data_IF_678385073698
#
_entry.id   IF_678385073698
#
_cell.length_a   1.000
_cell.length_b   1.000
_cell.length_c   1.000
_cell.angle_alpha   90.00
_cell.angle_beta   90.00
_cell.angle_gamma   90.00
#
_symmetry.space_group_name_H-M   'P 1'
#
loop_
_entity.id
_entity.type
_entity.pdbx_description
1 polymer ?
#
# COMPACT_ATOMS: atom_id res chain seq x y z
N UNK A 1 -61.37 -17.68 -5.96
CA UNK A 1 -59.85 -16.71 -5.71
C UNK A 1 -59.00 -17.78 -4.53
N UNK A 2 -58.18 -18.23 -5.04
CA UNK A 2 -57.15 -18.73 -4.96
C UNK A 2 -56.18 -17.98 -4.36
N UNK A 3 -55.63 -17.78 -3.08
CA UNK A 3 -55.00 -16.79 -2.71
C UNK A 3 -53.23 -17.59 -2.68
N UNK A 4 -52.39 -16.82 -2.75
CA UNK A 4 -50.89 -17.05 -2.68
C UNK A 4 -50.13 -16.27 -2.08
N UNK A 5 -49.23 -16.73 -1.28
CA UNK A 5 -47.78 -15.86 -0.66
C UNK A 5 -47.54 -14.49 -1.87
N UNK A 6 -46.96 -13.43 -1.34
CA UNK A 6 -46.59 -12.12 -2.51
C UNK A 6 -45.07 -12.59 -2.25
N UNK A 7 -44.65 -11.72 -3.46
CA UNK A 7 -43.02 -12.21 -3.25
C UNK A 7 -42.26 -11.83 -2.03
N UNK A 8 -41.32 -12.08 -2.25
CA UNK A 8 -39.74 -11.65 -1.15
C UNK A 8 -40.00 -9.95 -0.99
N UNK A 9 -40.18 -9.44 0.56
CA UNK A 9 -39.67 -8.14 0.52
C UNK A 9 -41.67 -7.65 0.82
N UNK A 10 -42.55 -8.21 0.48
CA UNK A 10 -43.84 -7.93 0.26
C UNK A 10 -44.80 -8.93 1.20
N UNK A 11 -46.15 -7.61 1.78
CA UNK A 11 -46.72 -8.65 2.41
C UNK A 11 -48.36 -8.61 1.74
N UNK A 12 -49.28 -9.06 2.54
CA UNK A 12 -51.17 -9.24 2.11
C UNK A 12 -50.62 -10.83 1.39
N UNK A 13 -51.23 -10.66 0.09
CA UNK A 13 -51.75 -12.18 -0.60
C UNK A 13 -51.93 -11.77 -2.13
N UNK A 14 -51.05 -12.68 -2.90
CA UNK A 14 -51.74 -12.57 -4.38
C UNK A 14 -52.76 -13.42 -4.84
N UNK A 15 -53.23 -13.44 -5.44
CA UNK A 15 -54.65 -13.95 -6.30
C UNK A 15 -55.00 -14.37 -7.57
N UNK A 16 -55.40 -15.04 -7.69
CA UNK A 16 -56.39 -15.83 -9.21
C UNK A 16 -57.49 -15.11 -9.46
N UNK A 17 -58.19 -14.59 -10.55
CA UNK A 17 -59.70 -14.79 -10.67
C UNK A 17 -59.83 -15.77 -11.38
N UNK A 18 -60.64 -16.76 -11.32
CA UNK A 18 -61.79 -18.00 -11.76
C UNK A 18 -62.37 -17.11 -12.92
N UNK A 19 -61.77 -17.37 -14.30
CA UNK A 19 -63.61 -16.46 -15.40
C UNK A 19 -63.42 -17.80 -16.23
N UNK A 20 -64.78 -18.44 -16.57
CA UNK A 20 -64.93 -19.20 -17.03
C UNK A 20 -64.39 -20.75 -17.41
N UNK A 21 -63.89 -21.31 -15.72
CA UNK A 21 -63.62 -22.12 -15.45
C UNK A 21 -62.01 -22.55 -15.83
N UNK A 22 -60.85 -21.30 -16.14
CA UNK A 22 -59.86 -20.99 -15.97
C UNK A 22 -59.29 -20.03 -15.67
N UNK A 23 -58.01 -20.26 -14.42
CA UNK A 23 -57.39 -19.01 -13.89
C UNK A 23 -56.88 -18.32 -14.55
N UNK A 24 -56.90 -17.04 -14.24
CA UNK A 24 -56.52 -15.78 -14.72
C UNK A 24 -54.69 -15.74 -14.35
N UNK A 25 -54.11 -14.82 -14.41
CA UNK A 25 -52.93 -14.31 -14.60
C UNK A 25 -53.32 -13.86 -13.32
N UNK A 26 -51.74 -14.09 -12.36
CA UNK A 26 -51.55 -14.04 -11.03
C UNK A 26 -52.02 -12.25 -11.06
N UNK A 27 -52.58 -12.06 -9.51
CA UNK A 27 -52.68 -10.42 -9.47
C UNK A 27 -52.35 -10.24 -7.63
N UNK A 28 -51.74 -9.41 -7.85
CA UNK A 28 -50.57 -8.73 -6.81
C UNK A 28 -50.84 -7.20 -6.35
N UNK A 29 -52.15 -6.94 -6.85
CA UNK A 29 -52.43 -5.54 -6.15
C UNK A 29 -52.92 -5.50 -4.89
N UNK A 30 -52.65 -6.93 -4.00
CA UNK A 30 -52.86 -6.73 -2.64
C UNK A 30 -51.46 -7.07 -1.93
N UNK A 31 -50.50 -6.98 -2.47
CA UNK A 31 -49.05 -7.34 -2.07
C UNK A 31 -48.87 -6.03 -1.63
N UNK A 32 -48.27 -5.56 -0.48
CA UNK A 32 -47.44 -4.19 -0.34
C UNK A 32 -46.21 -4.48 0.09
N UNK A 33 -45.44 -3.45 -0.05
CA UNK A 33 -44.39 -3.61 0.49
C UNK A 33 -44.00 -3.98 1.85
N UNK A 34 -43.11 -4.39 2.54
CA UNK A 34 -42.93 -4.24 3.89
C UNK A 34 -41.86 -3.04 4.38
N UNK A 35 -41.72 -2.54 5.29
CA UNK A 35 -41.00 -1.74 5.57
C UNK A 35 -39.66 -2.08 5.73
N UNK A 36 -38.47 -1.21 5.04
CA UNK A 36 -37.11 -1.59 5.17
C UNK A 36 -36.96 -1.98 6.35
N UNK A 37 -35.89 -3.14 7.02
CA UNK A 37 -34.76 -3.68 8.29
C UNK A 37 -34.06 -4.36 8.20
N UNK A 38 -33.17 -4.42 9.45
CA UNK A 38 -31.85 -4.49 9.63
C UNK A 38 -30.82 -4.53 8.72
N UNK A 39 -30.56 -3.08 7.55
CA UNK A 39 -29.37 -2.46 6.99
C UNK A 39 -28.25 -2.62 7.64
N UNK A 40 -27.25 -3.45 7.24
CA UNK A 40 -25.93 -3.06 8.12
C UNK A 40 -25.07 -3.67 6.71
N UNK A 41 -23.76 -2.92 7.50
CA UNK A 41 -22.60 -2.82 6.55
C UNK A 41 -21.83 -4.44 6.80
N UNK A 42 -20.48 -4.64 6.26
CA UNK A 42 -19.80 -5.73 6.57
C UNK A 42 -18.94 -5.55 8.27
N UNK A 43 -18.79 -4.29 8.30
CA UNK A 43 -18.12 -3.65 9.44
C UNK A 43 -18.69 -2.19 10.20
N UNK A 44 -18.78 -2.16 10.97
CA UNK A 44 -19.34 -1.06 11.89
C UNK A 44 -18.07 0.41 11.47
N UNK A 45 -16.56 -0.08 11.38
CA UNK A 45 -15.64 0.61 11.04
C UNK A 45 -15.06 0.60 10.00
N UNK A 46 -14.63 1.21 9.16
CA UNK A 46 -13.99 0.93 7.99
C UNK A 46 -12.93 1.75 8.08
N UNK A 47 -11.38 1.53 7.67
CA UNK A 47 -9.93 1.99 7.26
C UNK A 47 -9.54 2.17 6.39
N UNK A 48 -9.55 3.18 6.15
CA UNK A 48 -9.17 3.42 4.02
C UNK A 48 -7.79 3.81 4.45
N UNK A 49 -7.13 4.07 3.33
CA UNK A 49 -5.88 4.63 2.95
C UNK A 49 -5.86 5.48 1.62
N UNK A 50 -5.64 6.77 2.31
CA UNK A 50 -5.74 7.69 1.26
C UNK A 50 -4.52 7.82 -0.04
N UNK A 51 -5.27 8.02 -1.20
CA UNK A 51 -5.19 7.55 -2.41
C UNK A 51 -5.21 5.75 -2.78
N UNK A 52 -5.55 5.36 -2.02
CA UNK A 52 -5.88 3.83 -2.43
C UNK A 52 -7.41 3.61 -2.97
N UNK A 53 -8.15 3.09 -3.71
CA UNK A 53 -9.40 2.64 -4.40
C UNK A 53 -9.87 1.83 -2.80
N UNK A 54 -10.79 2.19 -2.30
CA UNK A 54 -11.38 1.60 -1.38
C UNK A 54 -13.05 1.16 -1.45
N UNK A 55 -13.61 0.23 -0.98
CA UNK A 55 -15.04 -0.16 -1.17
C UNK A 55 -15.66 -0.72 0.16
N UNK A 56 -16.40 0.02 0.58
CA UNK A 56 -17.30 -1.10 1.72
C UNK A 56 -17.61 -2.33 1.18
N UNK A 57 -17.73 -2.95 -0.05
CA UNK A 57 -19.14 -3.55 -0.35
C UNK A 57 -20.21 -2.69 -0.15
N UNK A 58 -21.51 -3.80 -0.47
CA UNK A 58 -22.66 -3.32 -0.82
C UNK A 58 -23.00 -3.82 0.82
N UNK A 59 -24.05 -3.18 1.71
CA UNK A 59 -24.74 -3.36 2.80
C UNK A 59 -25.92 -4.44 2.58
N UNK A 60 -26.05 -5.37 3.66
CA UNK A 60 -27.29 -6.04 3.59
C UNK A 60 -28.72 -5.32 4.34
N UNK A 61 -29.48 -6.27 3.89
CA UNK A 61 -30.47 -5.76 4.49
C UNK A 61 -31.66 -6.14 4.30
N UNK A 62 -32.99 -6.36 5.24
CA UNK A 62 -34.40 -7.16 4.66
C UNK A 62 -35.07 -6.12 4.28
N UNK A 63 -36.29 -7.13 3.48
CA UNK A 63 -36.90 -6.33 2.92
C UNK A 63 -36.53 -5.75 1.28
N UNK A 64 -37.13 -4.66 1.01
CA UNK A 64 -36.72 -4.09 -0.50
C UNK A 64 -36.49 -2.43 0.18
N UNK A 65 -35.58 -1.91 -0.41
CA UNK A 65 -35.08 -0.27 -0.24
C UNK A 65 -34.74 -0.36 -1.89
N UNK A 66 -35.45 0.87 -1.82
CA UNK A 66 -35.74 1.70 -3.48
C UNK A 66 -34.28 2.69 -3.90
N UNK A 67 -34.00 3.38 -2.63
CA UNK A 67 -32.68 4.50 -2.80
C UNK A 67 -32.20 4.30 -1.23
N UNK A 68 -30.85 4.54 -1.35
CA UNK A 68 -29.99 5.14 0.02
C UNK A 68 -29.48 6.41 -0.27
N UNK A 69 -29.38 7.51 1.09
CA UNK A 69 -29.04 8.70 0.99
C UNK A 69 -28.09 8.53 2.88
N UNK A 70 -27.61 9.87 2.79
CA UNK A 70 -27.02 10.01 4.19
C UNK A 70 -28.20 10.57 4.81
N UNK A 71 -27.69 10.73 6.43
CA UNK A 71 -28.86 11.51 6.97
C UNK A 71 -28.29 13.06 6.72
N UNK A 72 -29.17 13.82 6.94
CA UNK A 72 -29.06 15.51 6.69
C UNK A 72 -27.81 15.72 7.79
N UNK A 73 -26.81 16.11 7.12
CA UNK A 73 -25.59 17.25 8.02
C UNK A 73 -24.24 16.19 7.96
N UNK A 74 -24.70 14.78 7.39
CA UNK A 74 -23.79 13.88 7.63
C UNK A 74 -22.57 14.05 6.33
N UNK A 75 -21.71 13.83 6.10
CA UNK A 75 -20.63 13.38 5.03
C UNK A 75 -19.17 12.54 4.92
N UNK A 76 -19.24 12.07 3.88
CA UNK A 76 -18.25 11.03 3.54
C UNK A 76 -17.18 12.13 3.77
N UNK A 77 -16.00 11.13 3.94
CA UNK A 77 -14.42 11.43 3.68
C UNK A 77 -14.78 11.84 2.29
N UNK A 78 -13.51 12.77 2.16
CA UNK A 78 -13.53 13.74 1.03
C UNK A 78 -13.08 12.42 -0.36
N UNK A 79 -13.59 12.37 -2.09
CA UNK A 79 -13.67 11.28 -2.36
C UNK A 79 -14.19 10.01 -2.50
N UNK A 80 -15.30 10.00 -1.39
CA UNK A 80 -15.79 8.26 -1.28
C UNK A 80 -16.98 8.80 -1.92
N UNK A 81 -18.34 7.83 -2.37
CA UNK A 81 -19.31 8.40 -2.34
C UNK A 81 -20.65 7.21 -2.41
N UNK A 82 -21.79 7.27 -2.27
CA UNK A 82 -22.43 6.66 -1.68
C UNK A 82 -23.54 6.31 -3.04
N UNK A 83 -23.23 5.13 -3.37
CA UNK A 83 -24.28 4.43 -4.71
C UNK A 83 -25.81 4.48 -3.79
N UNK A 84 -26.76 5.66 -4.60
CA UNK A 84 -27.75 5.64 -4.12
C UNK A 84 -29.20 4.24 -4.43
N UNK A 85 -28.44 3.48 -5.06
CA UNK A 85 -29.07 1.79 -5.78
C UNK A 85 -28.74 0.66 -5.10
N UNK A 86 -27.08 0.98 -4.77
CA UNK A 86 -26.56 -0.01 -4.19
C UNK A 86 -27.09 -0.17 -2.34
N UNK A 87 -26.82 0.90 -2.56
CA UNK A 87 -26.40 1.23 -0.79
C UNK A 87 -24.37 1.20 -0.64
N UNK A 88 -23.72 0.83 -1.61
CA UNK A 88 -22.22 0.55 -1.80
C UNK A 88 -21.45 2.05 -1.51
N UNK A 89 -20.41 2.38 -0.71
CA UNK A 89 -20.04 3.23 -1.07
C UNK A 89 -18.28 3.31 -0.78
N UNK A 90 -17.83 3.37 -2.51
CA UNK A 90 -16.92 3.54 -2.97
C UNK A 90 -16.18 4.80 -3.36
N UNK A 91 -14.69 4.92 -3.86
CA UNK A 91 -13.82 5.52 -4.25
C UNK A 91 -12.71 5.69 -4.10
N UNK A 92 -11.90 6.77 -4.19
CA UNK A 92 -10.31 6.99 -3.74
C UNK A 92 -10.26 8.19 -2.48
N UNK A 93 -10.22 7.76 -0.98
CA UNK A 93 -10.39 9.08 -0.60
C UNK A 93 -9.05 9.56 -0.55
N UNK A 94 -9.06 11.69 -0.19
CA UNK A 94 -8.26 12.01 -0.42
C UNK A 94 -7.55 12.94 0.56
N UNK A 95 -8.52 13.03 1.43
CA UNK A 95 -8.49 13.58 2.68
C UNK A 95 -7.76 12.69 4.15
N UNK A 96 -7.20 12.98 5.05
CA UNK A 96 -6.96 12.36 6.36
C UNK A 96 -8.23 12.47 6.72
N UNK A 97 -8.77 11.85 7.37
CA UNK A 97 -9.63 11.95 8.43
C UNK A 97 -9.57 10.79 9.50
N UNK A 98 -9.62 11.36 11.48
CA UNK A 98 -9.57 10.39 11.93
C UNK A 98 -10.78 9.65 12.96
N UNK A 99 -11.78 9.94 12.81
CA UNK A 99 -13.04 9.52 12.56
C UNK A 99 -13.94 10.25 11.84
N UNK A 100 -14.99 10.08 11.35
CA UNK A 100 -16.08 10.30 10.41
C UNK A 100 -17.39 9.23 10.95
N UNK A 101 -18.48 9.65 11.01
CA UNK A 101 -19.28 9.26 11.47
C UNK A 101 -20.50 9.41 10.51
N UNK A 102 -21.17 8.58 10.01
CA UNK A 102 -21.89 8.74 9.21
C UNK A 102 -23.42 7.77 9.18
N UNK A 103 -24.66 8.26 9.35
CA UNK A 103 -25.83 7.17 9.23
C UNK A 103 -26.17 7.27 8.18
N UNK A 104 -26.13 6.46 7.42
CA UNK A 104 -26.72 5.82 5.96
C UNK A 104 -28.32 5.39 6.20
N UNK A 105 -29.28 5.56 5.39
CA UNK A 105 -30.72 5.41 5.76
C UNK A 105 -31.03 5.11 4.09
N UNK A 106 -31.38 3.57 4.30
CA UNK A 106 -32.28 3.04 3.22
C UNK A 106 -33.86 3.21 3.41
N UNK A 107 -34.95 3.44 1.98
CA UNK A 107 -35.97 3.96 2.42
C UNK A 107 -36.89 3.11 1.02
N UNK A 108 -37.99 2.39 1.25
CA UNK A 108 -38.83 2.57 0.25
C UNK A 108 -40.14 3.29 0.45
N UNK A 109 -41.18 2.99 -0.37
CA UNK A 109 -42.64 3.97 -0.11
C UNK A 109 -43.35 2.96 0.85
N UNK A 110 -42.79 2.55 2.09
CA UNK A 110 -43.28 2.28 3.29
C UNK A 110 -43.07 2.62 4.64
N UNK A 111 -41.60 2.92 4.39
CA UNK A 111 -40.41 3.84 5.44
C UNK A 111 -39.20 3.68 5.12
N UNK A 112 -38.41 3.51 6.55
CA UNK A 112 -36.80 3.48 6.25
C UNK A 112 -36.20 2.77 7.52
N UNK A 113 -35.10 2.09 7.16
CA UNK A 113 -34.18 1.71 7.88
C UNK A 113 -32.86 2.50 7.82
N UNK A 114 -32.28 2.71 8.87
CA UNK A 114 -30.80 3.06 9.23
C UNK A 114 -29.61 2.79 9.93
N UNK A 115 -28.59 2.35 9.71
CA UNK A 115 -27.33 1.89 10.31
C UNK A 115 -26.40 3.40 9.98
N UNK A 116 -25.25 2.90 11.19
CA UNK A 116 -23.92 4.33 11.34
C UNK A 116 -22.92 3.80 10.93
N UNK A 117 -22.33 3.85 10.02
CA UNK A 117 -20.59 3.51 9.94
C UNK A 117 -19.86 4.72 10.25
N UNK A 118 -18.77 4.03 11.14
CA UNK A 118 -17.35 5.06 11.08
C UNK A 118 -16.41 4.48 10.02
N UNK A 119 -15.91 6.20 9.67
CA UNK A 119 -14.94 5.95 8.29
C UNK A 119 -13.23 6.51 8.99
N UNK A 120 -12.32 5.77 8.98
CA UNK A 120 -11.03 6.61 9.10
C UNK A 120 -10.15 6.28 8.09
N UNK A 121 -9.64 7.85 7.67
CA UNK A 121 -9.11 7.56 6.69
C UNK A 121 -7.28 7.82 7.01
N UNK A 122 -6.64 7.76 7.09
CA UNK A 122 -4.80 7.73 7.34
C UNK A 122 -3.50 6.77 6.11
N UNK A 123 -2.85 7.47 6.35
CA UNK A 123 -1.77 6.96 5.28
C UNK A 123 -1.13 5.71 5.66
N UNK A 124 -0.77 4.85 4.54
CA UNK A 124 -0.55 3.93 4.63
C UNK A 124 1.09 3.81 5.15
N UNK A 125 1.29 2.93 5.69
CA UNK A 125 2.51 2.84 6.48
C UNK A 125 3.13 1.01 6.75
N UNK A 126 4.64 1.11 6.33
CA UNK A 126 5.29 -0.15 6.31
C UNK A 126 5.22 -0.02 7.69
N UNK A 127 5.47 -1.73 8.46
CA UNK A 127 5.10 -1.41 9.31
C UNK A 127 6.65 -1.93 9.33
N UNK A 128 7.56 -2.03 10.78
CA UNK A 128 8.78 -2.18 11.05
C UNK A 128 9.59 -3.49 10.63
N UNK A 129 11.10 -3.48 10.27
CA UNK A 129 11.17 -4.64 9.70
C UNK A 129 12.83 -4.56 9.92
N UNK A 130 13.67 -5.14 10.84
CA UNK A 130 14.58 -5.25 11.40
C UNK A 130 15.25 -3.91 11.72
N UNK A 131 15.99 -3.48 11.06
CA UNK A 131 16.35 -1.91 11.51
C UNK A 131 15.47 -0.83 10.61
N UNK A 132 15.08 -1.05 9.41
CA UNK A 132 13.81 -0.06 9.14
C UNK A 132 12.46 -0.09 9.96
N UNK A 133 12.66 1.23 10.67
CA UNK A 133 10.98 1.62 11.18
C UNK A 133 9.90 1.86 10.57
N UNK A 134 8.81 2.09 10.82
CA UNK A 134 7.58 2.46 10.71
C UNK A 134 8.40 3.42 9.39
N UNK A 135 7.68 3.65 8.53
CA UNK A 135 7.83 4.76 7.53
C UNK A 135 6.79 4.63 6.80
N UNK A 136 6.40 5.98 6.36
CA UNK A 136 5.14 6.22 5.29
C UNK A 136 5.00 5.83 3.83
N UNK A 137 4.28 5.07 3.58
CA UNK A 137 4.31 4.54 2.21
C UNK A 137 4.39 6.09 0.70
N UNK A 138 4.72 5.64 0.14
CA UNK A 138 5.73 7.13 -0.99
C UNK A 138 7.27 7.26 -0.55
N UNK A 139 7.62 6.61 0.64
CA UNK A 139 8.64 7.35 0.83
C UNK A 139 9.79 6.24 1.39
N UNK A 140 11.21 6.36 1.26
CA UNK A 140 12.08 5.46 1.61
C UNK A 140 13.08 6.06 2.86
N UNK A 141 13.07 4.65 3.26
CA UNK A 141 13.81 4.49 4.87
C UNK A 141 14.91 4.41 4.50
N UNK A 142 15.99 4.82 5.35
CA UNK A 142 17.26 5.06 4.73
C UNK A 142 18.30 4.24 6.47
N UNK A 143 19.19 3.67 6.26
CA UNK A 143 19.82 3.21 7.24
C UNK A 143 21.03 3.36 7.59
N UNK A 144 21.92 3.76 8.37
CA UNK A 144 23.23 4.05 8.87
C UNK A 144 24.03 2.76 8.77
N UNK A 145 24.64 2.43 7.49
CA UNK A 145 25.19 0.70 7.99
C UNK A 145 26.30 0.66 9.30
N UNK A 146 26.41 1.67 10.04
CA UNK A 146 27.52 1.91 11.04
C UNK A 146 26.48 1.74 12.74
N UNK A 147 24.95 1.66 12.19
CA UNK A 147 24.04 0.95 12.97
C UNK A 147 24.43 -0.50 13.53
N UNK A 148 24.76 -1.26 12.42
CA UNK A 148 24.77 -2.90 12.31
C UNK A 148 26.23 -3.30 12.88
N UNK A 149 26.98 -1.71 13.60
CA UNK A 149 28.61 -1.99 13.95
C UNK A 149 29.69 -1.21 13.13
N UNK A 150 30.77 -2.45 12.98
CA UNK A 150 31.59 -1.97 12.01
C UNK A 150 31.38 -1.94 10.77
N UNK A 151 30.53 -1.57 9.72
CA UNK A 151 30.43 -1.14 8.93
C UNK A 151 30.08 0.05 8.19
N UNK A 152 30.50 0.41 6.97
CA UNK A 152 30.11 1.14 6.09
C UNK A 152 29.56 1.40 4.88
N UNK A 153 28.62 2.15 4.95
CA UNK A 153 27.79 2.76 3.77
C UNK A 153 26.09 3.08 4.57
N UNK A 154 25.56 2.81 3.09
CA UNK A 154 23.81 2.94 3.67
C UNK A 154 23.17 1.79 3.13
N UNK A 155 22.11 1.40 3.52
CA UNK A 155 20.96 0.71 2.92
C UNK A 155 19.56 1.62 2.81
N UNK A 156 18.77 1.53 2.15
CA UNK A 156 17.36 2.10 1.68
C UNK A 156 16.67 0.79 1.27
N UNK A 157 15.12 1.40 1.73
CA UNK A 157 14.07 0.66 0.98
C UNK A 157 12.91 1.83 1.04
N UNK A 158 12.39 1.24 0.52
CA UNK A 158 11.25 2.17 -0.68
C UNK A 158 10.19 1.43 0.29
N UNK A 159 9.27 1.95 0.98
CA UNK A 159 7.53 1.98 1.36
C UNK A 159 6.79 1.86 0.12
N UNK A 160 6.21 1.40 -0.44
CA UNK A 160 5.75 1.51 -1.47
C UNK A 160 3.72 1.40 -1.10
N UNK A 161 2.91 2.30 -1.31
CA UNK A 161 1.54 1.89 -1.07
C UNK A 161 1.20 1.04 -2.00
N UNK A 162 0.27 -0.43 -1.04
CA UNK A 162 0.01 -1.41 -2.03
C UNK A 162 -1.84 -2.14 -1.54
N UNK A 163 -2.16 -2.72 -1.81
CA UNK A 163 -3.45 -2.89 -1.33
C UNK A 163 -4.04 -3.01 0.08
N UNK A 164 -3.36 -3.15 1.12
CA UNK A 164 -3.91 -3.13 2.69
C UNK A 164 -2.56 -1.83 3.02
N UNK A 165 -2.40 -1.52 2.53
CA UNK A 165 -1.54 0.10 3.41
C UNK A 165 -0.02 0.28 2.39
N UNK A 166 1.16 0.13 3.59
CA UNK A 166 2.06 0.37 2.95
C UNK A 166 2.66 -0.84 2.83
N UNK A 167 3.51 -1.35 1.90
CA UNK A 167 4.45 -2.29 1.86
C UNK A 167 5.81 -2.33 1.34
N UNK A 168 6.79 -2.76 2.06
CA UNK A 168 8.04 -2.92 1.77
C UNK A 168 8.65 -3.39 0.60
N UNK A 169 9.28 -2.33 -0.18
CA UNK A 169 9.89 -3.16 -1.41
C UNK A 169 11.66 -3.47 -1.21
N UNK A 170 12.30 -4.66 -2.23
CA UNK A 170 13.60 -4.80 -1.88
C UNK A 170 14.18 -4.02 -1.43
N UNK A 171 14.72 -4.42 -0.43
CA UNK A 171 16.12 -3.13 0.51
C UNK A 171 17.18 -3.43 -0.85
N UNK A 172 17.99 -1.97 -0.65
CA UNK A 172 18.83 -1.88 -1.71
C UNK A 172 19.88 -1.20 -0.85
N UNK A 173 21.67 -0.59 -1.74
CA UNK A 173 23.07 -0.31 -0.73
C UNK A 173 23.61 -1.39 -0.41
N UNK A 174 24.90 -0.62 0.22
CA UNK A 174 25.60 -1.92 0.11
C UNK A 174 26.25 -1.44 1.95
N UNK A 175 26.76 -2.45 2.65
CA UNK A 175 27.13 -2.05 3.74
C UNK A 175 28.74 -3.02 3.76
N UNK A 176 29.64 -2.51 3.86
CA UNK A 176 30.98 -2.97 3.59
C UNK A 176 31.04 -3.16 5.23
N UNK A 177 32.28 -4.16 5.32
CA UNK A 177 33.03 -4.65 6.93
C UNK A 177 34.01 -3.85 6.92
N UNK A 178 33.97 -2.61 7.77
CA UNK A 178 35.41 -1.80 7.98
C UNK A 178 36.66 -2.47 8.08
N UNK A 179 36.58 -3.62 8.17
CA UNK A 179 38.04 -4.58 8.58
C UNK A 179 38.49 -5.11 6.72
N UNK A 180 36.86 -5.20 5.77
CA UNK A 180 37.22 -5.40 4.29
C UNK A 180 38.16 -4.16 3.60
N UNK A 181 37.90 -3.11 3.77
CA UNK A 181 38.03 -1.89 4.02
C UNK A 181 39.78 -1.51 3.94
N UNK A 182 39.96 -2.02 5.22
CA UNK A 182 41.34 -1.94 6.04
C UNK A 182 41.97 -2.66 5.01
N UNK A 183 41.86 -3.95 4.87
CA UNK A 183 42.57 -5.43 4.51
C UNK A 183 42.71 -4.50 2.51
N UNK A 184 41.79 -4.16 2.08
CA UNK A 184 42.26 -3.33 0.78
C UNK A 184 43.34 -2.49 0.42
N UNK A 185 42.80 -1.35 2.07
CA UNK A 185 43.66 -0.19 1.76
C UNK A 185 45.37 -0.66 2.09
N UNK A 186 45.42 -1.35 2.71
CA UNK A 186 46.74 -2.26 3.16
C UNK A 186 47.37 -3.17 2.15
N UNK A 187 46.53 -3.70 0.70
CA UNK A 187 47.15 -4.16 0.03
C UNK A 187 47.08 -3.13 -0.99
N UNK A 188 46.44 -2.48 -0.99
CA UNK A 188 46.83 -1.06 -2.51
C UNK A 188 48.33 -0.66 -2.09
N UNK A 189 48.42 -0.53 -0.55
CA UNK A 189 49.72 0.05 -0.31
C UNK A 189 50.96 -0.47 -0.54
N UNK A 190 50.43 -2.05 -0.48
CA UNK A 190 52.12 -2.93 -0.11
C UNK A 190 51.75 -3.28 -2.06
N UNK A 191 51.24 -2.55 -3.11
CA UNK A 191 51.22 -2.73 -4.49
C UNK A 191 51.74 -1.87 -4.82
N UNK A 192 51.49 -1.04 -4.44
CA UNK A 192 52.04 0.66 -5.01
C UNK A 192 53.48 1.11 -4.13
N UNK A 193 53.79 0.27 -3.14
CA UNK A 193 55.36 -0.11 -2.43
C UNK A 193 56.14 -0.68 -3.35
N UNK A 194 55.56 -2.35 -3.94
CA UNK A 194 56.32 -2.68 -4.99
C UNK A 194 56.66 -2.36 -6.49
N UNK A 195 55.52 -1.70 -7.00
CA UNK A 195 55.51 -0.75 -8.07
C UNK A 195 56.78 0.24 -8.03
N UNK A 196 56.73 0.83 -6.39
CA UNK A 196 58.00 2.00 -6.53
C UNK A 196 59.32 1.25 -6.63
N UNK A 197 59.35 -0.04 -6.16
CA UNK A 197 60.75 -0.35 -5.72
C UNK A 197 61.28 -1.16 -6.99
N UNK A 198 60.16 -1.57 -7.81
CA UNK A 198 60.24 -2.02 -9.08
C UNK A 198 60.93 -1.11 -9.94
N UNK A 199 60.03 0.19 -10.10
CA UNK A 199 60.40 1.49 -11.16
C UNK A 199 61.91 2.03 -10.73
N UNK A 200 62.27 2.00 -8.94
CA UNK A 200 63.40 2.49 -8.66
C UNK A 200 64.63 1.38 -9.13
N UNK A 201 64.12 -0.04 -9.01
CA UNK A 201 65.31 -0.79 -9.98
C UNK A 201 65.01 -0.61 -11.61
N UNK A 202 64.22 -0.37 -11.94
CA UNK A 202 64.23 -0.52 -13.85
C UNK A 202 65.18 0.94 -13.82
N UNK A 203 65.19 2.12 -13.22
CA UNK A 203 65.93 3.78 -13.68
C UNK A 203 67.21 3.88 -13.17
N UNK A 204 67.89 2.86 -11.70
CA UNK A 204 69.20 2.61 -11.30
C UNK A 204 69.67 1.45 -11.92
N UNK A 205 69.27 0.46 -12.75
CA UNK A 205 69.75 -0.13 -13.90
C UNK A 205 70.14 0.80 -14.98
N UNK A 206 69.46 1.85 -15.39
CA UNK A 206 70.22 2.38 -16.46
C UNK A 206 71.48 3.52 -15.79
N UNK A 207 72.02 3.49 -14.61
CA UNK A 207 73.21 4.02 -14.35
C UNK A 207 74.21 3.54 -13.89
N UNK A 208 74.32 1.85 -14.58
CA UNK A 208 74.88 1.09 -14.26
C UNK A 208 75.76 0.82 -15.32
N UNK A 209 75.67 0.95 -16.92
CA UNK A 209 76.43 1.35 -18.25
C UNK A 209 77.23 2.67 -18.15
N UNK A 210 76.73 3.76 -17.40
CA UNK A 210 77.91 4.64 -17.62
C UNK A 210 78.72 4.57 -16.40
N UNK A 211 78.93 3.83 -16.14
CA UNK A 211 80.37 3.31 -14.88
C UNK A 211 81.38 2.79 -15.74
N UNK A 212 81.16 2.19 -16.62
CA UNK A 212 81.78 1.45 -17.20
C UNK A 212 82.95 2.07 -18.33
N UNK A 213 82.98 3.15 -19.33
CA UNK A 213 83.83 3.82 -20.14
C UNK A 213 84.59 5.03 -19.15
N UNK A 214 85.18 4.86 -18.31
CA UNK A 214 86.33 6.09 -17.81
C UNK A 214 87.31 5.54 -17.14
N UNK A 215 87.73 4.45 -17.31
CA UNK A 215 89.04 3.67 -16.94
C UNK A 215 90.12 2.97 -17.74
N UNK A 216 90.59 3.24 -18.55
CA UNK A 216 91.85 2.63 -19.49
C UNK A 216 92.46 3.77 -19.94
N UNK A 217 93.46 3.80 -19.17
CA UNK A 217 95.12 4.57 -19.61
C UNK A 217 95.15 5.73 -20.40
N UNK A 218 96.52 6.24 -20.33
CA UNK A 218 97.92 5.16 -19.76
C UNK A 218 99.06 6.04 -18.97
N UNK A 219 100.26 5.58 -18.65
CA UNK A 219 101.65 5.98 -17.54
C UNK A 219 101.69 7.07 -19.20
N UNK A 220 103.40 7.48 -18.65
CA UNK A 220 104.67 8.03 -18.96
C UNK A 220 104.96 9.30 -17.92
N UNK A 221 106.50 9.67 -17.63
CA UNK A 221 107.01 8.78 -17.76
C UNK A 221 108.13 9.79 -16.11
N UNK A 222 109.22 8.90 -16.29
CA UNK A 222 110.38 8.98 -15.53
C UNK A 222 110.81 10.46 -14.80
#
# INVERSE_FOLDING_TARGET
>A
MSPSECEYGYSGYAYRLCQNGTLSEVHTDRCVPKVPDYLAYSKERFIFYRDLPSSTGKPSFENLIDTFYLKEGDALPDGLQLNNRTGEIEGTPRSLVKQSVVTIIGENTKGVTETTVAFMVRLGECEPDGLFMRTTAGTTAVIDCALKGSYVGKQERLCKLGENGGEWQKASGVCMPVALIVVLVVLAVIVVLVVIAFVIRVTSGKKSQKKSLAHSKPAVDV
#
